data_IF_245119169250
#
_entry.id   IF_245119169250
#
_cell.length_a   1.000
_cell.length_b   1.000
_cell.length_c   1.000
_cell.angle_alpha   90.00
_cell.angle_beta   90.00
_cell.angle_gamma   90.00
#
_symmetry.space_group_name_H-M   'P 1'
#
loop_
_entity.id
_entity.type
_entity.pdbx_description
1 polymer ?
#
# COMPACT_ATOMS: atom_id res chain seq x y z
N UNK A 1 -22.45 -1.98 -12.10
CA UNK A 1 -21.53 -1.10 -12.84
C UNK A 1 -21.19 0.71 -11.85
N UNK A 2 -22.72 0.81 -11.20
CA UNK A 2 -22.31 1.91 -10.66
C UNK A 2 -20.88 2.72 -9.92
N UNK A 3 -20.51 1.52 -9.49
CA UNK A 3 -19.59 1.68 -8.89
C UNK A 3 -17.88 1.83 -9.61
N UNK A 4 -18.02 1.62 -10.66
CA UNK A 4 -16.79 1.78 -11.69
C UNK A 4 -17.10 3.39 -11.95
N UNK A 5 -18.06 3.41 -12.68
CA UNK A 5 -18.62 4.29 -13.14
C UNK A 5 -18.91 5.83 -13.07
N UNK A 6 -18.79 5.51 -11.52
CA UNK A 6 -18.97 6.94 -10.40
C UNK A 6 -17.23 6.73 -9.73
N UNK A 7 -16.59 6.68 -10.02
CA UNK A 7 -15.37 6.24 -9.42
C UNK A 7 -14.22 6.94 -9.76
N UNK A 8 -13.66 8.30 -9.07
CA UNK A 8 -12.72 9.62 -8.82
C UNK A 8 -11.93 8.61 -9.28
N UNK A 9 -11.26 7.88 -8.73
CA UNK A 9 -10.00 6.93 -9.11
C UNK A 9 -9.89 6.51 -10.50
N UNK A 10 -11.31 5.58 -11.17
CA UNK A 10 -11.22 4.86 -12.00
C UNK A 10 -11.07 5.85 -13.03
N UNK A 11 -11.94 7.00 -12.76
CA UNK A 11 -11.69 8.51 -14.05
C UNK A 11 -10.21 8.85 -13.97
N UNK A 12 -9.69 9.01 -12.75
CA UNK A 12 -8.22 9.49 -12.66
C UNK A 12 -7.06 8.51 -13.24
N UNK A 13 -7.73 7.08 -13.48
CA UNK A 13 -6.68 5.73 -13.75
C UNK A 13 -7.01 6.30 -15.43
N UNK A 14 -8.39 6.84 -16.26
CA UNK A 14 -8.50 6.82 -17.42
C UNK A 14 -7.57 8.60 -18.33
N UNK A 15 -7.65 9.28 -17.13
CA UNK A 15 -7.11 10.40 -17.56
C UNK A 15 -5.73 10.92 -17.75
N UNK A 16 -5.28 10.34 -17.01
CA UNK A 16 -3.75 9.81 -16.62
C UNK A 16 -3.11 8.88 -18.20
N UNK A 17 -3.85 7.81 -18.19
CA UNK A 17 -3.42 7.03 -19.59
C UNK A 17 -4.07 8.05 -20.92
N UNK A 18 -4.84 8.93 -20.95
CA UNK A 18 -5.27 9.86 -22.27
C UNK A 18 -3.50 10.64 -22.29
N UNK A 19 -3.49 11.70 -21.20
CA UNK A 19 -2.50 12.51 -20.95
C UNK A 19 -1.20 11.82 -21.22
N UNK A 20 -0.63 10.87 -21.08
CA UNK A 20 0.81 9.96 -21.09
C UNK A 20 0.60 9.86 -22.22
N UNK A 21 -0.30 10.02 -23.42
CA UNK A 21 0.21 9.74 -25.07
C UNK A 21 0.01 10.84 -25.49
N UNK A 22 1.78 10.30 -26.78
CA UNK A 22 1.97 12.10 -27.65
C UNK A 22 0.98 12.26 -28.24
N UNK A 23 1.21 13.63 -28.34
CA UNK A 23 0.59 14.16 -29.84
C UNK A 23 0.70 13.73 -31.16
N UNK A 24 -0.39 13.44 -31.55
CA UNK A 24 -0.88 12.56 -33.13
C UNK A 24 -0.41 11.11 -32.84
N UNK A 25 -0.08 10.45 -31.82
CA UNK A 25 -0.55 8.81 -31.83
C UNK A 25 -2.01 8.58 -31.37
N UNK A 26 -2.42 7.81 -32.59
CA UNK A 26 -4.04 7.39 -31.99
C UNK A 26 -2.87 5.87 -31.88
N UNK A 27 -2.52 5.58 -30.75
CA UNK A 27 -2.21 4.73 -29.99
C UNK A 27 -3.71 4.29 -29.32
N UNK A 28 -4.37 3.02 -29.91
CA UNK A 28 -5.23 2.29 -29.02
C UNK A 28 -4.65 2.05 -27.83
N UNK A 29 -5.19 2.03 -26.47
CA UNK A 29 -4.62 1.58 -24.76
C UNK A 29 -5.78 0.51 -24.74
N UNK A 30 -5.17 -0.72 -24.26
CA UNK A 30 -5.88 -1.74 -23.20
C UNK A 30 -6.10 -1.82 -22.92
N UNK A 31 -7.56 -1.51 -22.03
CA UNK A 31 -7.93 -1.13 -20.96
C UNK A 31 -8.84 -2.47 -20.52
N UNK A 32 -8.31 -2.51 -19.06
CA UNK A 32 -8.89 -4.26 -18.17
C UNK A 32 -10.16 -4.11 -16.96
N UNK A 33 -10.64 -4.38 -17.34
CA UNK A 33 -11.89 -4.86 -16.33
C UNK A 33 -11.24 -5.47 -15.27
N UNK A 34 -10.52 -5.64 -14.39
CA UNK A 34 -10.24 -7.16 -13.33
C UNK A 34 -11.08 -6.97 -12.15
N UNK A 35 -11.76 -8.59 -12.20
CA UNK A 35 -12.77 -9.14 -11.29
C UNK A 35 -11.94 -9.92 -9.92
N UNK A 36 -11.72 -9.21 -9.34
CA UNK A 36 -10.97 -10.00 -7.82
C UNK A 36 -12.62 -11.18 -7.09
N UNK A 37 -11.91 -12.38 -6.76
CA UNK A 37 -12.59 -12.66 -5.53
C UNK A 37 -12.73 -12.10 -4.35
N UNK A 38 -13.95 -11.05 -3.50
CA UNK A 38 -13.85 -11.16 -2.37
C UNK A 38 -13.71 -11.81 -1.41
N UNK A 39 -12.86 -10.73 -0.68
CA UNK A 39 -12.30 -11.69 0.94
C UNK A 39 -12.45 -10.71 2.00
N UNK A 40 -12.57 -11.12 2.72
CA UNK A 40 -12.92 -10.40 4.52
C UNK A 40 -11.54 -10.24 4.48
N UNK A 41 -10.89 -9.11 3.88
CA UNK A 41 -9.61 -8.38 4.69
C UNK A 41 -10.01 -7.74 6.00
N UNK A 42 -9.37 -8.22 7.19
CA UNK A 42 -9.24 -6.83 8.36
C UNK A 42 -8.46 -6.08 8.07
N UNK A 43 -9.23 -4.62 8.52
CA UNK A 43 -8.24 -3.17 7.94
C UNK A 43 -6.68 -3.24 8.96
N UNK A 44 -7.23 -3.30 9.78
CA UNK A 44 -5.64 -3.92 10.67
C UNK A 44 -4.42 -4.35 10.50
N UNK A 45 -4.89 -5.58 9.52
CA UNK A 45 -3.70 -6.46 8.58
C UNK A 45 -3.51 -6.06 7.65
N UNK A 46 -3.40 -5.03 6.68
CA UNK A 46 -3.22 -4.53 5.74
C UNK A 46 -2.27 -3.60 5.67
N UNK A 47 -0.87 -3.85 5.33
CA UNK A 47 0.43 -2.95 5.41
C UNK A 47 0.83 -2.66 3.89
N UNK A 48 1.49 -1.67 3.91
CA UNK A 48 2.32 -0.74 2.38
C UNK A 48 3.57 -0.83 2.74
N UNK A 49 4.19 -1.74 1.78
CA UNK A 49 5.66 -1.83 1.98
C UNK A 49 6.64 -1.30 0.74
N UNK A 50 7.77 -0.49 1.00
CA UNK A 50 8.53 0.41 0.04
C UNK A 50 9.72 -0.62 -0.11
N UNK A 51 9.68 -1.36 -1.83
CA UNK A 51 11.01 -1.26 -2.37
C UNK A 51 11.35 -0.86 -2.76
N UNK A 52 12.93 -0.71 -2.60
CA UNK A 52 13.86 -0.17 -3.56
C UNK A 52 15.52 -0.85 -3.18
N UNK A 53 15.56 -1.31 -4.67
CA UNK A 53 17.08 -2.50 -4.43
C UNK A 53 16.86 -3.60 -4.24
N UNK A 54 15.46 -4.06 -4.69
CA UNK A 54 15.00 -5.29 -4.91
C UNK A 54 14.50 -5.82 -3.48
N UNK A 55 14.50 -4.78 -2.28
CA UNK A 55 13.93 -5.14 -1.14
C UNK A 55 13.23 -4.35 -0.56
N UNK A 56 12.66 -4.77 0.67
CA UNK A 56 11.47 -4.04 1.67
C UNK A 56 12.53 -2.98 2.29
N UNK A 57 12.17 -1.41 2.33
CA UNK A 57 12.95 -0.88 3.44
C UNK A 57 12.52 -0.36 4.10
N UNK A 58 10.98 -0.17 3.53
CA UNK A 58 9.50 0.32 4.91
C UNK A 58 8.59 -0.33 4.94
N UNK A 59 7.74 -0.79 5.83
CA UNK A 59 6.28 -1.33 5.92
C UNK A 59 5.76 -0.15 7.10
N UNK A 60 4.48 -0.10 6.66
CA UNK A 60 3.04 1.00 6.95
C UNK A 60 2.26 0.24 7.25
N UNK A 61 1.41 0.27 8.37
CA UNK A 61 -0.03 0.14 8.69
C UNK A 61 -0.81 0.88 7.61
N UNK A 62 -1.67 0.32 6.82
CA UNK A 62 -2.28 0.95 5.99
C UNK A 62 -3.31 1.45 5.94
N UNK A 63 -4.20 1.71 6.77
CA UNK A 63 -5.10 2.49 7.59
C UNK A 63 -4.47 3.75 8.45
N UNK A 64 -3.67 4.44 8.03
CA UNK A 64 -2.90 5.32 9.19
C UNK A 64 -3.49 5.79 10.16
N UNK A 65 -4.92 6.47 10.02
CA UNK A 65 -5.45 7.45 10.48
C UNK A 65 -6.09 6.06 11.65
N UNK A 66 -6.02 4.79 12.37
CA UNK A 66 -6.77 4.36 13.36
C UNK A 66 -5.60 3.79 14.41
N UNK A 67 -5.49 3.64 15.13
CA UNK A 67 -5.01 3.18 16.14
C UNK A 67 -5.53 1.56 16.39
N UNK A 68 -4.60 0.26 16.56
CA UNK A 68 -5.37 -0.95 16.51
C UNK A 68 -4.30 -1.42 18.03
N UNK A 69 -4.72 -1.91 18.89
CA UNK A 69 -4.01 -2.14 20.01
C UNK A 69 -3.09 -3.78 20.05
N UNK A 70 -3.55 -4.43 18.88
CA UNK A 70 -3.24 -5.65 18.53
C UNK A 70 -2.06 -5.47 17.49
N UNK A 71 -1.97 -4.62 17.21
CA UNK A 71 -0.83 -4.15 16.60
C UNK A 71 0.75 -4.06 16.72
N UNK A 72 1.25 -3.24 17.48
CA UNK A 72 2.59 -3.21 17.84
C UNK A 72 2.73 -4.00 18.08
N UNK A 73 2.18 -5.36 19.47
CA UNK A 73 3.05 -6.55 20.04
C UNK A 73 3.41 -7.58 18.56
N UNK A 74 2.68 -7.15 17.38
CA UNK A 74 2.69 -8.25 16.17
C UNK A 74 3.67 -7.89 15.24
N UNK A 75 4.18 -6.31 15.33
CA UNK A 75 5.36 -6.17 14.42
C UNK A 75 6.14 -6.82 14.05
N UNK A 76 7.02 -7.49 14.92
CA UNK A 76 8.23 -8.93 14.28
C UNK A 76 8.29 -9.72 13.60
N UNK A 77 6.45 -10.24 14.03
CA UNK A 77 6.29 -11.37 13.40
C UNK A 77 5.64 -11.44 11.81
N UNK A 78 4.54 -10.00 11.67
CA UNK A 78 4.60 -9.49 10.84
C UNK A 78 5.14 -9.01 9.66
N UNK A 79 6.47 -8.82 10.30
CA UNK A 79 7.77 -8.12 9.53
C UNK A 79 8.25 -9.14 8.80
N UNK A 80 8.52 -10.14 9.51
CA UNK A 80 9.52 -11.58 9.25
C UNK A 80 8.12 -12.34 8.08
N UNK A 81 7.23 -11.80 8.16
CA UNK A 81 6.58 -13.06 7.23
C UNK A 81 6.55 -12.06 5.87
N UNK A 82 6.21 -10.69 5.81
CA UNK A 82 5.87 -10.08 4.93
C UNK A 82 7.60 -10.05 4.18
N UNK A 83 8.71 -9.99 4.51
CA UNK A 83 10.27 -10.10 3.90
C UNK A 83 10.51 -10.95 3.61
N UNK A 84 9.75 -12.30 4.66
CA UNK A 84 10.31 -13.88 3.72
C UNK A 84 9.46 -13.74 2.62
N UNK A 85 8.46 -13.70 2.50
CA UNK A 85 7.30 -13.96 1.55
C UNK A 85 7.69 -13.11 0.36
N UNK A 86 8.54 -12.00 0.47
CA UNK A 86 8.93 -10.72 -0.60
C UNK A 86 9.87 -11.42 -1.08
N UNK A 87 11.02 -11.98 -0.10
CA UNK A 87 12.41 -12.03 -0.60
C UNK A 87 12.55 -13.70 -1.55
N UNK A 88 11.86 -14.41 -0.62
CA UNK A 88 11.55 -15.61 -1.35
C UNK A 88 10.65 -16.19 -2.49
N UNK A 89 9.47 -15.28 -3.06
CA UNK A 89 8.37 -15.72 -3.58
C UNK A 89 8.43 -14.02 -4.46
N UNK A 90 8.03 -12.98 -3.85
CA UNK A 90 7.63 -11.73 -4.86
C UNK A 90 8.69 -11.12 -5.71
N UNK A 91 9.82 -11.05 -5.26
CA UNK A 91 11.18 -10.68 -5.50
C UNK A 91 11.56 -11.35 -6.97
N UNK A 92 11.82 -12.78 -6.49
CA UNK A 92 11.96 -13.53 -7.65
C UNK A 92 11.23 -13.77 -8.67
N UNK A 93 9.48 -13.84 -8.78
CA UNK A 93 9.05 -13.48 -9.54
C UNK A 93 8.74 -12.70 -10.44
N UNK A 94 8.68 -11.17 -9.70
CA UNK A 94 9.22 -9.82 -11.37
C UNK A 94 10.31 -9.95 -11.51
N UNK A 95 11.52 -10.31 -11.33
CA UNK A 95 12.90 -11.03 -11.92
C UNK A 95 12.15 -11.39 -12.95
N UNK A 96 12.18 -13.10 -12.83
CA UNK A 96 11.84 -13.61 -13.91
C UNK A 96 10.52 -12.98 -15.02
N UNK A 97 9.59 -12.65 -14.47
CA UNK A 97 8.82 -12.24 -15.50
C UNK A 97 9.30 -11.20 -16.51
N UNK A 98 10.45 -10.41 -16.05
CA UNK A 98 10.85 -9.18 -16.47
C UNK A 98 10.37 -8.09 -16.68
N UNK A 99 9.69 -8.02 -15.56
CA UNK A 99 9.19 -6.14 -15.09
C UNK A 99 9.93 -5.02 -14.56
N UNK A 100 9.72 -4.37 -15.71
CA UNK A 100 10.78 -3.11 -15.63
C UNK A 100 11.25 -2.44 -14.41
N UNK A 101 10.09 -2.53 -13.73
CA UNK A 101 10.38 -1.74 -11.92
C UNK A 101 10.24 -2.66 -10.82
N UNK A 102 10.62 -4.14 -11.52
CA UNK A 102 10.96 -5.08 -10.27
C UNK A 102 11.99 -4.71 -9.64
N UNK A 103 12.61 -3.96 -9.37
CA UNK A 103 13.72 -3.34 -8.26
C UNK A 103 13.09 -1.91 -7.86
N UNK A 104 12.15 -1.60 -8.01
CA UNK A 104 12.01 -0.44 -7.15
C UNK A 104 10.34 -0.06 -7.58
N UNK A 105 9.31 -0.28 -6.25
CA UNK A 105 7.69 -0.36 -6.38
C UNK A 105 7.79 -0.21 -4.97
N UNK A 106 5.74 -0.13 -4.44
CA UNK A 106 5.38 -0.39 -3.79
C UNK A 106 4.42 -1.28 -3.86
N UNK A 107 4.55 -2.49 -2.52
CA UNK A 107 3.78 -3.43 -2.60
C UNK A 107 2.86 -3.54 -1.36
N UNK A 108 1.54 -3.58 -1.43
CA UNK A 108 0.55 -4.07 -0.53
C UNK A 108 0.59 -4.88 -0.43
N UNK A 109 0.50 -5.78 1.01
CA UNK A 109 0.35 -7.06 2.36
C UNK A 109 -1.20 -7.03 2.67
N UNK A 110 -1.98 -7.77 2.39
CA UNK A 110 -3.13 -8.22 3.66
C UNK A 110 -3.02 -9.86 4.41
N UNK A 111 -3.13 -10.00 5.49
CA UNK A 111 -3.22 -11.34 5.97
C UNK A 111 -4.86 -11.70 6.27
N UNK A 112 -5.19 -12.65 5.33
CA UNK A 112 -6.66 -13.41 5.44
C UNK A 112 -6.55 -13.99 6.48
N UNK A 113 -8.11 -13.81 7.25
CA UNK A 113 -8.54 -14.86 8.10
C UNK A 113 -7.71 -14.77 9.18
N UNK A 114 -6.83 -13.89 9.72
CA UNK A 114 -5.90 -14.22 10.56
C UNK A 114 -4.69 -14.91 10.80
N UNK A 115 -4.42 -15.22 9.03
CA UNK A 115 -3.45 -16.46 9.24
C UNK A 115 -1.97 -15.33 8.82
N UNK A 116 -1.51 -15.02 10.38
CA UNK A 116 -0.40 -13.69 10.19
C UNK A 116 1.06 -14.87 9.60
N UNK A 117 0.88 -16.11 9.10
CA UNK A 117 2.38 -16.34 8.39
C UNK A 117 2.25 -16.04 7.11
N UNK A 118 0.99 -16.28 6.40
CA UNK A 118 0.75 -16.06 5.27
C UNK A 118 0.28 -14.88 4.49
N UNK A 119 1.29 -13.78 4.09
CA UNK A 119 1.05 -12.44 3.60
C UNK A 119 0.67 -12.84 2.51
N UNK A 120 -0.62 -12.25 1.87
CA UNK A 120 -0.82 -11.83 0.34
C UNK A 120 -0.75 -10.44 -0.57
N UNK A 121 -0.24 -10.40 -1.83
CA UNK A 121 -0.61 -9.41 -2.24
C UNK A 121 -1.81 -9.01 -2.80
N UNK A 122 -2.00 -7.99 -1.99
CA UNK A 122 -3.41 -6.73 -2.80
C UNK A 122 -3.26 -5.87 -4.06
N UNK A 123 -2.43 -5.34 -3.86
CA UNK A 123 -1.81 -3.93 -5.44
C UNK A 123 -0.07 -4.00 -5.22
N UNK A 124 0.31 -3.45 -6.32
CA UNK A 124 1.55 -2.85 -6.55
C UNK A 124 1.31 -1.38 -7.61
N UNK A 125 2.09 -0.95 -6.15
CA UNK A 125 2.27 0.81 -7.23
C UNK A 125 3.38 0.96 -7.83
N UNK A 126 3.83 2.23 -8.20
CA UNK A 126 5.06 3.06 -9.02
C UNK A 126 5.40 3.64 -7.66
N UNK A 127 6.60 3.72 -7.38
CA UNK A 127 7.44 3.62 -6.09
C UNK A 127 7.18 5.26 -5.55
N UNK A 128 6.79 6.32 -6.56
CA UNK A 128 6.52 7.74 -5.98
C UNK A 128 5.08 7.94 -6.51
N UNK A 129 4.07 7.36 -6.69
CA UNK A 129 2.62 7.68 -6.97
C UNK A 129 1.96 7.00 -6.07
N UNK A 130 2.41 6.42 -5.17
CA UNK A 130 1.51 5.86 -4.16
C UNK A 130 1.39 6.53 -3.16
N UNK A 131 0.47 6.92 -2.28
CA UNK A 131 0.31 7.87 -0.55
C UNK A 131 1.57 6.76 0.03
N UNK A 132 1.77 7.72 0.94
CA UNK A 132 3.16 7.58 1.97
C UNK A 132 2.88 6.64 3.23
N UNK A 133 1.30 6.51 3.40
CA UNK A 133 0.36 6.02 4.83
C UNK A 133 1.40 6.96 6.21
N UNK A 134 2.33 5.99 6.76
CA UNK A 134 3.14 6.62 8.03
C UNK A 134 4.26 6.72 7.79
N UNK A 135 5.02 7.27 6.21
CA UNK A 135 5.58 7.95 5.74
C UNK A 135 5.89 8.95 4.85
N UNK A 136 6.68 9.65 4.87
CA UNK A 136 6.50 10.87 3.66
C UNK A 136 8.14 10.83 2.70
N UNK A 137 7.74 10.95 1.68
CA UNK A 137 9.07 10.86 0.33
C UNK A 137 9.54 11.75 0.63
N UNK A 138 9.62 12.76 1.11
CA UNK A 138 10.76 14.03 1.34
C UNK A 138 11.07 13.58 2.65
N UNK A 139 10.55 13.67 3.50
CA UNK A 139 11.07 13.38 5.12
C UNK A 139 11.75 12.10 4.94
N UNK A 140 11.49 10.77 4.91
CA UNK A 140 11.85 9.70 4.79
C UNK A 140 12.51 9.23 3.93
N UNK A 141 12.87 10.13 3.15
CA UNK A 141 13.86 9.49 1.54
C UNK A 141 14.98 8.21 2.03
N UNK A 142 15.62 8.76 2.86
CA UNK A 142 16.68 8.45 3.46
C UNK A 142 16.08 6.40 3.94
N UNK A 143 15.27 6.13 4.46
CA UNK A 143 14.78 5.07 5.33
C UNK A 143 13.99 4.55 4.09
N UNK A 144 13.14 4.88 3.10
CA UNK A 144 12.87 4.36 1.78
C UNK A 144 13.55 3.78 0.77
N UNK A 145 14.75 4.62 0.44
CA UNK A 145 15.98 4.14 -0.31
C UNK A 145 16.95 3.17 -0.05
N UNK A 146 17.15 3.62 1.79
CA UNK A 146 18.86 2.67 1.75
C UNK A 146 18.21 1.69 3.36
N UNK A 147 17.04 2.27 4.12
CA UNK A 147 17.08 1.47 5.30
C UNK A 147 17.91 1.71 6.12
N UNK A 148 18.31 0.99 7.27
CA UNK A 148 17.92 -0.29 7.60
C UNK A 148 15.87 -0.34 7.48
N UNK A 149 15.32 -1.54 7.60
CA UNK A 149 14.02 -1.89 7.53
C UNK A 149 13.63 -1.13 8.62
N UNK A 150 12.56 -0.22 8.44
CA UNK A 150 11.75 0.37 9.88
C UNK A 150 10.32 0.09 9.27
N UNK A 151 9.49 -0.42 10.59
CA UNK A 151 8.07 -0.77 10.52
C UNK A 151 7.44 -0.04 11.57
N UNK A 152 6.50 0.81 10.64
CA UNK A 152 5.35 2.15 11.32
C UNK A 152 4.42 1.19 11.28
N UNK A 153 3.62 1.69 12.58
CA UNK A 153 2.11 1.61 13.18
C UNK A 153 1.52 2.67 13.51
N UNK A 154 0.46 3.05 13.76
CA UNK A 154 0.12 3.75 15.05
C UNK A 154 0.54 3.04 16.51
N UNK A 155 1.45 3.83 17.44
CA UNK A 155 1.64 3.62 18.68
C UNK A 155 0.71 3.66 19.85
N UNK A 156 -0.61 4.17 19.52
CA UNK A 156 -0.94 5.18 20.44
C UNK A 156 -2.35 5.91 20.02
N UNK A 157 -3.09 6.48 20.28
CA UNK A 157 -4.02 7.03 20.01
C UNK A 157 -4.33 8.26 19.15
N UNK A 158 -4.57 8.35 17.66
CA UNK A 158 -4.07 9.72 16.61
C UNK A 158 -4.26 11.04 17.53
N UNK A 159 -3.21 11.47 17.71
CA UNK A 159 -2.73 12.73 17.97
C UNK A 159 -3.86 13.93 17.39
N UNK A 160 -4.34 15.05 18.37
CA UNK A 160 -5.54 15.99 17.77
C UNK A 160 -5.39 16.67 16.41
N UNK A 161 -3.95 16.65 15.97
CA UNK A 161 -3.44 17.16 14.94
C UNK A 161 -4.19 16.42 13.19
N UNK A 162 -3.97 14.79 13.84
CA UNK A 162 -4.62 14.49 12.49
C UNK A 162 -6.28 14.67 12.62
N UNK A 163 -6.67 14.77 13.33
CA UNK A 163 -8.35 14.95 13.39
C UNK A 163 -8.98 15.90 12.89
N UNK A 164 -8.06 17.27 13.13
CA UNK A 164 -8.16 18.79 12.53
C UNK A 164 -8.71 18.56 10.69
N UNK A 165 -8.22 17.90 10.26
CA UNK A 165 -8.43 17.59 8.76
C UNK A 165 -9.54 16.12 8.20
N UNK A 166 -9.97 16.09 9.74
CA UNK A 166 -11.38 15.33 9.59
C UNK A 166 -12.77 15.62 9.47
N UNK A 167 -13.29 15.71 8.89
CA UNK A 167 -15.08 15.95 9.28
C UNK A 167 -15.66 16.03 11.29
N UNK A 168 -16.26 16.52 11.66
CA UNK A 168 -16.40 16.12 12.85
C UNK A 168 -16.96 15.05 13.11
N UNK A 169 -17.95 14.29 12.23
CA UNK A 169 -18.35 13.23 12.17
C UNK A 169 -17.54 11.34 11.98
N UNK A 170 -16.35 12.09 11.66
CA UNK A 170 -15.46 10.89 11.58
C UNK A 170 -14.35 11.00 12.93
N UNK A 171 -14.08 12.00 13.33
CA UNK A 171 -13.83 12.13 14.67
C UNK A 171 -14.11 11.48 15.85
N UNK A 172 -15.32 11.24 16.03
CA UNK A 172 -16.62 10.90 16.93
C UNK A 172 -16.19 9.27 16.83
N UNK A 173 -15.79 8.94 15.32
CA UNK A 173 -15.74 7.02 15.18
C UNK A 173 -14.37 6.73 15.53
N UNK A 174 -13.30 7.70 15.49
CA UNK A 174 -12.05 7.14 15.89
C UNK A 174 -11.78 7.37 17.65
N UNK A 175 -13.00 7.54 17.75
CA UNK A 175 -12.93 7.97 19.13
C UNK A 175 -13.67 6.29 20.30
N UNK A 176 -14.12 5.46 19.18
CA UNK A 176 -14.84 4.42 19.65
C UNK A 176 -14.16 3.34 19.51
N UNK A 177 -13.33 3.56 18.67
CA UNK A 177 -12.79 2.25 18.49
C UNK A 177 -11.69 1.91 19.54
#
# INVERSE_FOLDING_TARGET
MTLLTSSERVYGDLEAILEEQPEGTSTLFDCYIVLRQWEHIPIEYEFRCFVNDGRINAISQYDCLVYFESLPPLKPRLQSAIVAYHATTIQPLLISSGFASANRYVVDFAFIEGDLARPTVIELNPFFNADGCLFNFSKDKAVLEQGPIEFRVNEGLVGAGVKLGLMMQWREMLDRV
#
